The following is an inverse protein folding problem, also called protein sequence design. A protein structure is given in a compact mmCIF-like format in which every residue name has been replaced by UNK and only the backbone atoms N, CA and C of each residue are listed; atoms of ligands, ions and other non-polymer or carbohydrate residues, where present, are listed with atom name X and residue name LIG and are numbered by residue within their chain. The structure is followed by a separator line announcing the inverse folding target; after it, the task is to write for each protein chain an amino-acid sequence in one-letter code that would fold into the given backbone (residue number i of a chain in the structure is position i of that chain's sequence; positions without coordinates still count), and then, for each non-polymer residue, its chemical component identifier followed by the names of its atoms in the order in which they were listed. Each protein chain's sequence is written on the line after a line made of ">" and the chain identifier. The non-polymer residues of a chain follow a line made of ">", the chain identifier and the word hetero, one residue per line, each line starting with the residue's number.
data_IF_807463546233
#
_entry.id   IF_807463546233
#
_cell.length_a   1.000
_cell.length_b   1.000
_cell.length_c   1.000
_cell.angle_alpha   90.00
_cell.angle_beta   90.00
_cell.angle_gamma   90.00
#
_symmetry.space_group_name_H-M   'P 1'
#
loop_
_entity.id
_entity.type
_entity.pdbx_description
1 polymer ?
#
# COMPACT_ATOMS: atom_id res chain seq x y z
N UNK A 1 39.40 -9.46 -13.87
CA UNK A 1 38.03 -9.94 -14.25
C UNK A 1 36.86 -8.70 -14.77
N UNK A 2 36.83 -9.37 -15.80
CA UNK A 2 35.71 -8.52 -16.83
C UNK A 2 34.17 -9.03 -17.20
N UNK A 3 34.66 -9.84 -16.79
CA UNK A 3 33.17 -11.09 -17.36
C UNK A 3 32.08 -11.08 -16.39
N UNK A 4 31.99 -10.16 -15.05
CA UNK A 4 30.70 -10.10 -14.33
C UNK A 4 30.28 -8.71 -14.49
N UNK A 5 30.73 -8.14 -15.33
CA UNK A 5 29.49 -6.90 -15.48
C UNK A 5 29.25 -6.93 -16.94
N UNK A 6 29.55 -7.56 -17.43
CA UNK A 6 28.25 -8.31 -18.73
C UNK A 6 26.99 -8.48 -18.77
N UNK A 7 27.14 -9.49 -17.75
CA UNK A 7 25.88 -10.12 -17.21
C UNK A 7 24.89 -10.00 -16.53
N UNK A 8 24.81 -8.54 -16.35
CA UNK A 8 24.15 -7.64 -15.62
C UNK A 8 23.47 -6.77 -16.42
N UNK A 9 23.41 -6.53 -17.42
CA UNK A 9 22.94 -5.58 -18.65
C UNK A 9 21.91 -7.10 -19.23
N UNK A 10 21.18 -7.53 -18.98
CA UNK A 10 19.84 -8.65 -19.60
C UNK A 10 18.64 -7.54 -19.55
N UNK A 11 18.41 -7.27 -20.61
CA UNK A 11 16.91 -6.65 -21.14
C UNK A 11 16.35 -7.90 -22.08
N UNK A 12 15.00 -7.59 -21.24
CA UNK A 12 14.12 -8.28 -22.08
C UNK A 12 13.21 -7.44 -23.31
N UNK A 13 11.97 -7.85 -23.25
CA UNK A 13 10.98 -6.90 -23.50
C UNK A 13 10.87 -5.72 -23.57
N UNK A 14 9.98 -4.59 -25.25
CA UNK A 14 9.94 -3.36 -24.70
C UNK A 14 8.79 -3.11 -24.09
N UNK A 15 8.87 -1.71 -23.64
CA UNK A 15 7.34 -1.89 -22.36
C UNK A 15 5.56 -2.08 -23.20
N UNK A 16 5.20 -2.69 -22.65
CA UNK A 16 3.97 -2.86 -23.57
C UNK A 16 2.88 -1.37 -23.22
N UNK A 17 2.24 -1.42 -24.40
CA UNK A 17 1.78 -0.10 -24.68
C UNK A 17 0.26 -0.29 -23.75
N UNK A 18 -0.19 -1.22 -23.54
CA UNK A 18 -1.20 -1.45 -22.75
C UNK A 18 -1.19 -2.96 -21.86
N UNK A 19 -1.27 -2.78 -20.35
CA UNK A 19 -1.05 -3.58 -19.60
C UNK A 19 -2.20 -4.21 -19.20
N UNK A 20 -2.97 -5.29 -19.38
CA UNK A 20 -4.21 -5.53 -18.55
C UNK A 20 -3.64 -6.02 -17.16
N UNK A 21 -4.21 -5.59 -16.24
CA UNK A 21 -4.45 -6.13 -14.65
C UNK A 21 -5.27 -7.21 -14.79
N UNK A 22 -4.89 -8.43 -14.27
CA UNK A 22 -5.78 -9.71 -13.56
C UNK A 22 -6.83 -9.09 -12.65
N UNK A 23 -8.20 -9.34 -12.98
CA UNK A 23 -9.02 -9.28 -11.86
C UNK A 23 -8.62 -9.59 -10.72
N UNK A 24 -8.86 -8.46 -9.36
CA UNK A 24 -8.62 -8.36 -7.84
C UNK A 24 -7.33 -8.29 -7.55
N UNK A 25 -6.21 -7.60 -8.39
CA UNK A 25 -4.94 -7.00 -8.46
C UNK A 25 -4.84 -5.57 -8.75
N UNK A 26 -3.83 -4.99 -8.91
CA UNK A 26 -3.21 -3.63 -9.10
C UNK A 26 -2.20 -3.70 -9.66
N UNK A 27 -1.73 -3.04 -10.72
CA UNK A 27 -0.44 -3.45 -11.55
C UNK A 27 0.39 -2.18 -11.17
N UNK A 28 1.91 -2.66 -10.54
CA UNK A 28 2.07 -1.35 -10.75
C UNK A 28 3.88 -1.66 -11.77
N UNK A 29 4.19 -0.61 -12.60
CA UNK A 29 5.28 -0.40 -13.36
C UNK A 29 6.59 0.66 -12.49
N UNK A 30 7.38 0.17 -12.36
CA UNK A 30 8.83 0.52 -12.24
C UNK A 30 9.55 0.64 -13.06
N UNK A 31 10.48 1.92 -13.42
CA UNK A 31 11.58 2.40 -14.10
C UNK A 31 12.04 3.55 -14.11
N UNK A 32 13.25 3.10 -14.72
CA UNK A 32 14.40 4.14 -14.85
C UNK A 32 14.52 4.91 -15.53
N UNK A 33 14.75 5.74 -16.02
CA UNK A 33 14.78 6.79 -17.32
C UNK A 33 16.20 6.50 -17.90
N UNK A 34 16.52 6.32 -19.39
CA UNK A 34 18.03 5.59 -20.21
C UNK A 34 18.88 6.77 -19.75
N UNK A 35 18.55 7.87 -18.99
CA UNK A 35 20.07 8.90 -19.05
C UNK A 35 20.30 8.57 -17.59
N UNK A 36 19.48 8.22 -16.54
CA UNK A 36 19.75 8.44 -15.07
C UNK A 36 21.15 7.82 -14.97
N UNK A 37 21.97 8.82 -13.77
CA UNK A 37 22.87 8.18 -13.71
C UNK A 37 22.90 7.29 -11.77
N UNK A 38 24.35 6.61 -11.95
CA UNK A 38 24.21 5.40 -10.47
C UNK A 38 24.24 4.41 -11.05
N UNK A 39 24.36 3.90 -9.79
CA UNK A 39 24.52 2.04 -9.88
C UNK A 39 23.02 1.65 -9.48
N UNK A 40 22.76 0.48 -10.17
CA UNK A 40 21.58 -0.53 -9.91
C UNK A 40 20.44 -0.01 -9.21
N UNK A 41 19.52 0.36 -9.29
CA UNK A 41 18.29 0.70 -8.28
C UNK A 41 17.28 -0.38 -7.48
N UNK A 42 17.60 -0.94 -6.35
CA UNK A 42 16.63 -1.48 -5.92
C UNK A 42 15.37 -1.66 -5.63
N UNK A 43 14.18 -1.69 -5.91
CA UNK A 43 12.68 -1.72 -5.60
C UNK A 43 12.20 -2.90 -4.54
N UNK A 44 11.50 -2.31 -3.68
CA UNK A 44 11.17 -2.97 -3.05
C UNK A 44 9.68 -2.87 -2.89
N UNK A 45 8.52 -4.12 -2.37
CA UNK A 45 7.62 -3.76 -2.05
C UNK A 45 7.02 -4.60 -0.59
N UNK A 46 6.66 -3.92 0.17
CA UNK A 46 6.79 -4.17 1.80
C UNK A 46 7.59 -4.81 2.62
N UNK A 47 8.82 -4.40 2.08
CA UNK A 47 9.97 -4.82 2.46
C UNK A 47 10.40 -5.92 1.62
N UNK A 48 9.91 -6.43 1.11
CA UNK A 48 10.16 -7.35 -0.27
C UNK A 48 11.30 -6.95 -1.45
N UNK A 49 12.00 -7.76 -1.71
CA UNK A 49 12.88 -7.41 -3.27
C UNK A 49 12.25 -7.75 -4.00
N UNK A 50 11.61 -6.70 -5.40
CA UNK A 50 11.13 -6.51 -6.28
C UNK A 50 12.26 -7.10 -7.48
N UNK A 51 13.04 -6.25 -7.80
CA UNK A 51 13.91 -6.17 -8.91
C UNK A 51 15.02 -5.02 -8.98
N UNK A 52 15.74 -5.23 -9.39
CA UNK A 52 17.21 -4.03 -9.34
C UNK A 52 17.10 -3.47 -10.79
N UNK A 53 17.38 -2.31 -10.91
CA UNK A 53 16.81 -1.11 -12.33
C UNK A 53 18.13 -0.40 -12.68
N UNK A 54 18.69 -1.09 -14.09
CA UNK A 54 19.73 -0.50 -14.99
C UNK A 54 19.10 0.91 -15.59
N UNK A 55 19.71 1.74 -15.77
CA UNK A 55 19.15 3.26 -16.49
C UNK A 55 18.74 2.49 -17.80
N UNK A 56 17.51 2.40 -18.33
CA UNK A 56 16.58 2.24 -19.34
C UNK A 56 15.70 0.67 -19.08
N UNK A 57 15.88 0.67 -17.93
CA UNK A 57 15.29 -0.61 -17.45
C UNK A 57 14.03 -0.70 -16.96
N UNK A 58 12.57 -1.08 -17.35
CA UNK A 58 11.51 -1.21 -16.57
C UNK A 58 10.87 -3.05 -15.85
N UNK A 59 10.61 -2.54 -15.08
CA UNK A 59 9.76 -4.05 -14.21
C UNK A 59 8.38 -3.57 -14.36
N UNK A 60 7.55 -4.75 -14.24
CA UNK A 60 6.00 -4.84 -14.30
C UNK A 60 5.94 -5.88 -13.18
N UNK A 61 5.05 -5.23 -12.09
CA UNK A 61 4.01 -6.42 -11.22
C UNK A 61 3.18 -6.27 -10.89
N UNK A 62 2.11 -7.12 -10.56
CA UNK A 62 0.91 -7.02 -9.95
C UNK A 62 1.14 -7.38 -8.54
N UNK A 63 0.25 -6.01 -8.02
CA UNK A 63 0.42 -6.34 -6.68
C UNK A 63 -0.88 -6.01 -5.83
N UNK A 64 -0.77 -6.59 -4.57
CA UNK A 64 -2.27 -6.72 -3.73
C UNK A 64 -3.19 -4.98 -4.00
N UNK A 65 -4.29 -4.72 -4.65
CA UNK A 65 -4.29 -3.34 -4.22
C UNK A 65 -5.06 -3.03 -2.87
N UNK A 66 -4.65 -1.44 -3.59
CA UNK A 66 -4.66 -0.66 -1.64
C UNK A 66 -3.47 -0.36 -1.15
N UNK A 67 -3.19 -0.24 0.09
CA UNK A 67 -2.00 0.56 0.42
C UNK A 67 -0.66 0.00 0.80
N UNK A 68 0.16 -0.09 -0.10
CA UNK A 68 1.66 -0.57 -0.36
C UNK A 68 2.57 0.53 -0.32
N UNK A 69 3.53 -0.50 0.65
CA UNK A 69 4.38 0.35 1.10
C UNK A 69 5.83 -0.04 0.09
N UNK A 70 6.02 0.78 -0.64
CA UNK A 70 7.14 1.39 -1.28
C UNK A 70 8.43 1.62 -1.29
N UNK A 71 9.85 1.49 -1.48
CA UNK A 71 10.89 1.45 -1.33
C UNK A 71 12.35 1.38 -2.35
N UNK A 72 12.88 1.90 -2.25
CA UNK A 72 14.19 2.10 -3.52
C UNK A 72 15.29 2.10 -2.76
N UNK A 73 16.40 1.45 -3.08
CA UNK A 73 17.95 1.99 -2.54
C UNK A 73 18.92 1.60 -3.51
N UNK A 74 20.12 2.59 -3.72
CA UNK A 74 21.22 1.78 -4.58
C UNK A 74 21.79 0.09 -4.61
N UNK A 75 21.92 -0.73 -5.42
CA UNK A 75 23.01 -1.55 -5.02
C UNK A 75 24.45 -1.64 -4.07
N UNK A 76 24.71 -2.04 -3.48
CA UNK A 76 25.95 -1.71 -2.53
C UNK A 76 25.87 -0.54 -1.19
N UNK A 77 24.54 -0.62 -1.27
CA UNK A 77 23.97 0.12 0.39
C UNK A 77 23.71 -1.07 1.10
N UNK A 78 24.05 -0.95 2.41
CA UNK A 78 23.39 -1.61 3.06
C UNK A 78 22.39 -1.12 3.86
N UNK A 79 21.05 -1.24 3.12
CA UNK A 79 20.03 -0.58 3.37
C UNK A 79 18.86 -1.80 3.55
N UNK A 80 18.86 -3.01 3.49
CA UNK A 80 18.40 -3.99 3.46
C UNK A 80 17.27 -4.16 5.21
N UNK A 81 18.34 -4.00 5.74
CA UNK A 81 17.41 -3.70 7.38
C UNK A 81 16.50 -2.90 7.57
N UNK A 82 16.79 -1.42 7.10
CA UNK A 82 15.99 -0.43 7.22
C UNK A 82 15.12 -0.62 6.66
N UNK A 83 14.70 -1.27 5.39
CA UNK A 83 14.05 -1.73 4.28
C UNK A 83 12.62 -2.37 4.76
N UNK A 84 13.30 -3.33 5.50
CA UNK A 84 12.72 -4.19 6.33
C UNK A 84 11.87 -4.06 7.45
N UNK A 85 12.58 -3.17 8.39
CA UNK A 85 12.73 -2.16 9.17
C UNK A 85 11.34 -1.20 9.33
N UNK A 86 10.91 -0.78 7.62
CA UNK A 86 9.99 0.06 7.75
C UNK A 86 10.03 1.13 6.82
N UNK A 87 11.36 1.43 6.45
CA UNK A 87 11.71 2.43 5.62
C UNK A 87 10.93 2.48 3.80
N UNK A 88 10.94 3.74 3.43
CA UNK A 88 9.85 3.42 2.41
C UNK A 88 8.29 4.61 2.09
N UNK A 89 7.42 4.48 1.08
CA UNK A 89 6.51 5.06 1.45
C UNK A 89 5.22 4.64 1.10
N UNK A 90 4.49 4.68 1.19
CA UNK A 90 3.08 4.57 1.32
C UNK A 90 2.01 4.89 -0.12
N UNK A 91 1.73 3.97 -1.19
CA UNK A 91 1.31 4.25 -2.14
C UNK A 91 -0.09 3.71 -2.20
N UNK A 92 -1.69 4.58 -2.43
CA UNK A 92 -2.99 3.69 -2.39
C UNK A 92 -2.77 3.18 -3.98
N UNK A 93 -2.82 1.85 -3.90
CA UNK A 93 -2.53 1.37 -5.68
C UNK A 93 -3.83 0.83 -6.16
N UNK A 94 -4.67 1.31 -6.92
CA UNK A 94 -6.46 1.48 -7.46
C UNK A 94 -6.36 -0.19 -7.96
N UNK A 95 -7.12 -0.98 -7.64
CA UNK A 95 -7.50 -2.17 -7.85
C UNK A 95 -7.67 -1.86 -9.63
N UNK A 96 -7.46 -3.32 -10.36
CA UNK A 96 -7.66 -2.76 -12.00
C UNK A 96 -6.86 -1.68 -13.02
N UNK A 97 -6.09 -1.19 -12.01
CA UNK A 97 -5.27 0.34 -13.30
C UNK A 97 -3.74 -0.26 -12.21
N UNK A 98 -3.02 0.68 -13.36
CA UNK A 98 -1.89 0.35 -13.57
C UNK A 98 -0.64 2.05 -13.04
N UNK A 99 -0.56 2.00 -11.81
CA UNK A 99 0.24 3.23 -11.31
C UNK A 99 1.63 2.74 -11.74
N UNK A 100 2.62 4.23 -12.47
CA UNK A 100 3.72 4.01 -12.77
C UNK A 100 4.65 4.87 -11.79
N UNK A 101 5.87 4.57 -11.69
CA UNK A 101 6.61 4.96 -10.41
C UNK A 101 7.91 4.98 -11.48
N UNK A 102 9.06 6.16 -10.83
CA UNK A 102 9.87 6.89 -12.13
C UNK A 102 10.82 6.50 -10.99
N UNK A 103 11.90 5.33 -10.89
CA UNK A 103 13.16 6.00 -10.22
C UNK A 103 13.87 7.01 -10.38
N UNK A 104 13.82 7.95 -9.30
CA UNK A 104 15.07 9.62 -9.69
C UNK A 104 16.53 9.35 -8.88
N UNK A 105 17.01 9.92 -8.71
CA UNK A 105 18.35 10.08 -7.73
C UNK A 105 17.49 11.39 -6.89
N UNK A 106 17.28 11.00 -5.64
CA UNK A 106 16.81 12.14 -4.32
C UNK A 106 17.94 12.59 -4.04
N UNK A 107 19.29 12.54 -4.18
CA UNK A 107 20.56 13.19 -3.63
C UNK A 107 21.14 12.30 -2.82
N UNK A 108 20.28 11.56 -1.37
CA UNK A 108 20.66 10.53 -0.56
C UNK A 108 21.07 9.04 -0.69
N UNK A 109 19.95 8.85 -2.26
CA UNK A 109 19.71 8.03 -2.81
C UNK A 109 18.65 7.34 -3.49
N UNK A 110 18.50 6.49 -4.73
CA UNK A 110 16.65 6.44 -4.98
C UNK A 110 15.73 6.98 -4.44
N UNK A 111 15.14 7.62 -5.03
CA UNK A 111 13.34 7.62 -4.90
C UNK A 111 12.25 7.24 -5.65
N UNK A 112 11.39 6.23 -5.51
CA UNK A 112 10.46 6.39 -6.41
C UNK A 112 9.07 7.98 -5.98
N UNK A 113 9.34 7.89 -7.35
CA UNK A 113 7.83 9.14 -7.92
C UNK A 113 7.03 8.81 -8.94
N UNK A 114 5.86 8.51 -8.10
CA UNK A 114 5.01 8.31 -8.91
C UNK A 114 4.23 9.27 -9.75
N UNK A 115 3.69 8.77 -11.12
CA UNK A 115 3.96 9.69 -12.44
C UNK A 115 2.53 9.39 -13.00
N UNK A 116 1.70 10.23 -13.96
CA UNK A 116 1.03 10.20 -14.34
C UNK A 116 1.06 8.97 -15.63
N UNK A 117 0.03 8.34 -16.64
CA UNK A 117 0.08 7.25 -17.56
C UNK A 117 0.79 8.22 -18.77
N UNK A 118 0.42 9.47 -19.06
CA UNK A 118 0.64 10.51 -20.17
C UNK A 118 2.05 10.03 -19.81
N UNK A 119 2.75 10.90 -18.42
CA UNK A 119 4.54 10.92 -18.34
C UNK A 119 5.02 9.56 -18.68
N UNK A 120 4.24 8.72 -17.98
CA UNK A 120 5.29 7.15 -18.14
C UNK A 120 5.28 6.65 -19.71
N UNK A 121 4.31 6.66 -20.22
CA UNK A 121 4.24 6.22 -21.64
C UNK A 121 5.09 6.95 -22.51
N UNK A 122 5.12 8.25 -22.79
CA UNK A 122 6.72 8.99 -23.27
C UNK A 122 7.99 8.44 -22.83
N UNK A 123 8.14 7.85 -21.89
CA UNK A 123 9.46 7.46 -20.99
C UNK A 123 9.56 6.31 -21.27
N UNK A 124 8.45 5.46 -20.67
CA UNK A 124 8.59 3.72 -21.03
C UNK A 124 8.37 3.28 -22.50
N UNK A 125 8.34 4.41 -23.31
CA UNK A 125 8.77 4.04 -25.42
C UNK A 125 10.33 3.35 -25.29
N UNK A 126 11.25 4.07 -25.09
CA UNK A 126 12.32 3.12 -25.19
C UNK A 126 13.00 2.26 -24.37
N UNK A 127 12.49 1.87 -23.30
CA UNK A 127 13.06 1.05 -22.14
C UNK A 127 12.62 -0.68 -22.45
N UNK A 128 13.42 -1.38 -21.84
CA UNK A 128 13.60 -2.96 -21.85
C UNK A 128 13.32 -3.09 -20.60
N UNK A 129 12.35 -4.68 -20.44
CA UNK A 129 12.26 -5.62 -19.24
C UNK A 129 13.63 -5.52 -18.37
N UNK A 130 13.73 -5.01 -17.71
CA UNK A 130 14.86 -5.64 -16.91
C UNK A 130 14.74 -7.28 -16.42
N UNK A 131 15.64 -7.80 -16.68
CA UNK A 131 15.16 -9.87 -16.50
C UNK A 131 16.33 -10.79 -15.56
N UNK A 132 17.55 -9.65 -15.49
CA UNK A 132 18.87 -10.40 -14.75
C UNK A 132 18.67 -10.87 -13.10
N UNK A 133 17.24 -10.11 -12.68
CA UNK A 133 17.38 -10.74 -11.19
C UNK A 133 15.62 -11.51 -11.08
N UNK A 134 15.70 -12.16 -9.69
CA UNK A 134 14.39 -12.78 -9.58
C UNK A 134 13.85 -12.11 -8.75
N UNK A 135 12.61 -11.88 -8.76
CA UNK A 135 12.03 -10.98 -7.30
C UNK A 135 11.65 -12.42 -6.30
N UNK A 136 11.67 -11.62 -4.82
CA UNK A 136 11.25 -12.17 -3.67
C UNK A 136 10.07 -12.30 -3.48
N UNK A 137 9.45 -11.48 -4.06
CA UNK A 137 7.80 -11.09 -3.97
C UNK A 137 7.20 -12.22 -3.90
N UNK A 138 6.21 -13.20 -3.10
CA UNK A 138 5.75 -13.89 -3.34
C UNK A 138 4.40 -13.79 -4.86
N UNK A 139 4.30 -14.61 -5.78
CA UNK A 139 3.74 -14.23 -6.80
C UNK A 139 1.84 -14.25 -6.48
N UNK A 140 1.94 -15.57 -5.32
CA UNK A 140 0.90 -16.36 -5.04
C UNK A 140 0.19 -15.62 -3.84
N UNK A 141 0.67 -14.62 -3.79
CA UNK A 141 -0.21 -14.40 -2.51
C UNK A 141 -2.01 -14.17 -2.65
N UNK A 142 -2.57 -14.42 -1.51
CA UNK A 142 -4.02 -14.15 -1.51
C UNK A 142 -3.94 -12.47 -1.29
N UNK A 143 -4.77 -11.75 -2.06
CA UNK A 143 -5.01 -10.48 -1.81
C UNK A 143 -5.97 -10.39 -0.64
N UNK A 144 -6.76 -11.21 -0.09
CA UNK A 144 -7.27 -10.94 1.25
C UNK A 144 -6.28 -9.97 2.12
N UNK A 145 -6.37 -8.99 2.79
CA UNK A 145 -5.99 -8.65 3.85
C UNK A 145 -5.64 -10.27 4.92
N UNK A 146 -4.54 -10.06 6.00
CA UNK A 146 -4.26 -11.14 6.75
C UNK A 146 -4.99 -10.28 7.77
N UNK A 147 -6.01 -10.60 8.48
CA UNK A 147 -6.62 -10.54 9.92
C UNK A 147 -5.84 -10.79 10.96
N UNK A 148 -4.68 -10.03 11.19
CA UNK A 148 -4.10 -9.81 12.39
C UNK A 148 -5.32 -10.19 13.65
N UNK A 149 -6.11 -9.39 13.76
CA UNK A 149 -6.80 -8.93 15.28
C UNK A 149 -7.97 -8.49 14.65
N UNK A 150 -9.56 -9.03 15.59
CA UNK A 150 -10.85 -8.55 15.24
C UNK A 150 -11.04 -8.65 16.45
N UNK A 151 -12.01 -6.82 16.90
CA UNK A 151 -12.52 -6.27 17.77
C UNK A 151 -14.42 -6.44 17.49
N UNK A 152 -14.98 -7.23 18.15
CA UNK A 152 -16.37 -7.53 17.83
C UNK A 152 -16.78 -6.41 19.23
N UNK A 153 -17.62 -5.66 19.08
CA UNK A 153 -18.38 -4.35 19.99
C UNK A 153 -20.04 -4.40 19.97
N UNK A 154 -20.65 -5.14 20.89
CA UNK A 154 -22.12 -4.86 20.43
C UNK A 154 -22.38 -3.28 20.78
N UNK A 155 -23.20 -2.74 19.66
CA UNK A 155 -23.84 -1.46 19.37
C UNK A 155 -24.38 -1.03 20.40
N UNK A 156 -25.23 -1.64 21.42
CA UNK A 156 -26.31 -1.42 22.43
C UNK A 156 -25.26 -0.55 23.34
N UNK A 157 -23.21 -1.02 23.53
CA UNK A 157 -22.63 -0.82 24.69
C UNK A 157 -21.83 0.60 23.91
N UNK A 158 -21.98 0.86 22.69
CA UNK A 158 -21.22 2.00 22.12
C UNK A 158 -22.31 3.11 22.09
N UNK A 159 -23.61 2.99 21.76
CA UNK A 159 -24.71 3.96 21.62
C UNK A 159 -26.09 3.99 21.86
N UNK A 160 -26.48 5.25 22.37
CA UNK A 160 -27.67 5.27 22.96
C UNK A 160 -28.72 4.77 21.87
N UNK A 161 -29.84 3.97 21.96
CA UNK A 161 -30.67 3.48 20.96
C UNK A 161 -31.34 4.42 19.90
N UNK A 162 -31.20 4.26 18.68
CA UNK A 162 -31.32 5.06 17.03
C UNK A 162 -30.57 6.38 17.21
N UNK A 163 -29.18 6.35 17.85
CA UNK A 163 -28.14 7.06 17.85
C UNK A 163 -26.74 6.80 17.38
N UNK A 164 -25.96 7.90 16.42
CA UNK A 164 -24.86 7.76 16.11
C UNK A 164 -23.45 8.57 16.66
N UNK A 165 -23.82 9.68 17.01
CA UNK A 165 -23.03 10.76 17.42
C UNK A 165 -22.37 10.39 18.83
N UNK A 166 -20.73 11.23 18.60
CA UNK A 166 -20.00 11.27 19.91
C UNK A 166 -20.91 11.58 21.26
N UNK A 167 -21.73 12.55 21.41
CA UNK A 167 -22.51 12.74 22.64
C UNK A 167 -23.08 11.83 22.84
N UNK A 168 -23.80 11.34 22.02
CA UNK A 168 -24.44 9.76 22.09
C UNK A 168 -23.86 8.82 22.35
N UNK A 169 -22.70 8.66 22.47
CA UNK A 169 -21.65 7.55 22.80
C UNK A 169 -22.12 7.12 24.19
N UNK A 170 -22.40 5.61 24.74
CA UNK A 170 -22.54 5.36 25.74
C UNK A 170 -20.57 5.33 26.92
N UNK A 171 -20.92 6.04 28.26
CA UNK A 171 -19.74 5.75 28.78
C UNK A 171 -18.58 4.84 28.59
N UNK A 172 -19.21 3.57 28.59
CA UNK A 172 -18.47 2.53 28.39
C UNK A 172 -18.06 2.59 27.18
N UNK A 173 -18.59 2.39 25.98
CA UNK A 173 -18.40 2.59 24.92
C UNK A 173 -17.00 3.87 24.49
N UNK A 174 -17.33 4.64 25.39
CA UNK A 174 -15.71 5.41 24.75
C UNK A 174 -14.73 4.86 25.72
N UNK A 175 -14.94 4.10 26.76
CA UNK A 175 -13.99 3.63 27.39
C UNK A 175 -13.50 2.28 26.68
N UNK A 176 -14.45 1.55 25.86
CA UNK A 176 -13.98 0.59 25.58
C UNK A 176 -13.14 0.56 24.20
N UNK A 177 -13.84 1.81 23.01
CA UNK A 177 -12.91 2.40 21.75
C UNK A 177 -11.43 2.85 23.10
N UNK A 178 -11.19 3.41 23.72
CA UNK A 178 -9.93 3.59 24.21
C UNK A 178 -9.03 2.77 24.34
N UNK A 179 -9.79 1.57 25.10
CA UNK A 179 -8.81 0.17 25.30
C UNK A 179 -8.51 -0.57 24.03
N UNK A 180 -9.47 -0.59 23.50
CA UNK A 180 -8.71 -0.82 21.93
C UNK A 180 -7.80 -0.25 21.08
N UNK A 181 -8.13 0.73 20.97
CA UNK A 181 -6.91 1.87 20.94
C UNK A 181 -5.08 1.77 21.42
N UNK A 182 -5.80 1.42 22.69
CA UNK A 182 -4.22 1.38 23.11
C UNK A 182 -4.09 -0.44 23.32
N UNK A 183 -4.55 -1.08 23.19
CA UNK A 183 -4.36 -2.54 22.68
C UNK A 183 -3.81 -2.85 20.99
N UNK A 184 -4.39 -1.97 20.47
CA UNK A 184 -4.33 -2.07 18.98
C UNK A 184 -2.97 -1.03 18.44
N UNK A 185 -2.39 -0.44 19.51
CA UNK A 185 -1.26 0.64 19.05
C UNK A 185 -0.18 0.72 18.42
N UNK A 186 0.37 -0.61 18.41
CA UNK A 186 1.52 -1.51 17.82
C UNK A 186 1.04 -1.14 15.95
N UNK A 187 -0.18 -1.26 15.51
CA UNK A 187 -1.10 -0.97 14.42
C UNK A 187 -1.12 -0.13 14.02
N UNK A 188 -0.91 1.02 14.92
CA UNK A 188 -1.57 2.67 14.24
C UNK A 188 -0.72 2.79 13.64
N UNK A 189 0.80 2.76 12.62
CA UNK A 189 1.92 2.96 12.39
C UNK A 189 1.61 2.50 10.98
N UNK A 190 0.63 3.08 10.08
CA UNK A 190 0.50 2.94 8.57
C UNK A 190 0.71 1.38 7.39
N UNK A 191 1.22 0.74 8.28
CA UNK A 191 1.03 -0.95 7.94
C UNK A 191 0.28 -1.69 7.64
N UNK A 192 -0.39 -1.15 8.26
CA UNK A 192 -1.97 -1.67 8.64
C UNK A 192 -2.87 -1.26 8.52
N UNK A 193 -4.26 -1.47 7.52
CA UNK A 193 -5.60 -0.79 7.45
C UNK A 193 -6.26 -1.68 8.53
N UNK A 194 -6.89 -0.52 8.88
CA UNK A 194 -8.22 -1.01 10.13
C UNK A 194 -10.14 -0.95 9.55
N UNK A 195 -10.32 -1.71 9.55
CA UNK A 195 -11.45 -1.96 9.06
C UNK A 195 -12.82 -1.43 10.05
N UNK A 196 -13.81 -0.88 10.05
CA UNK A 196 -14.25 -0.93 10.57
C UNK A 196 -15.83 -1.09 10.05
N UNK A 197 -16.32 -1.98 10.47
CA UNK A 197 -17.75 -2.21 10.00
C UNK A 197 -18.89 -1.85 11.01
N UNK A 198 -19.78 -0.91 10.72
CA UNK A 198 -20.86 -1.01 11.44
C UNK A 198 -22.31 -1.61 11.09
N UNK A 199 -22.55 -2.60 11.89
CA UNK A 199 -23.87 -3.37 11.87
C UNK A 199 -25.13 -2.50 12.43
N UNK A 200 -25.89 -2.87 12.04
CA UNK A 200 -27.52 -2.19 12.46
C UNK A 200 -28.05 -3.90 12.93
N UNK A 201 -29.46 -3.56 13.63
CA UNK A 201 -30.77 -4.81 13.52
C UNK A 201 -30.95 -4.74 12.48
N UNK A 202 -31.34 -6.18 11.87
CA UNK A 202 -32.03 -6.01 10.75
C UNK A 202 -33.69 -5.35 10.59
N UNK A 203 -34.37 -4.92 11.99
CA UNK A 203 -35.24 -3.92 12.31
C UNK A 203 -35.43 -3.42 11.83
N UNK A 204 -36.53 -2.72 10.78
CA UNK A 204 -36.76 -1.24 10.24
C UNK A 204 -36.54 -1.74 8.68
N UNK A 205 -36.28 -0.09 8.20
CA UNK A 205 -35.88 0.21 6.87
C UNK A 205 -34.51 -0.19 6.57
N UNK A 206 -34.12 -1.06 5.80
CA UNK A 206 -33.10 -0.90 5.44
C UNK A 206 -31.75 0.34 5.04
N UNK A 207 -32.81 0.96 4.07
CA UNK A 207 -32.14 1.87 3.81
C UNK A 207 -31.80 3.11 5.30
N UNK A 208 -32.60 3.00 5.80
CA UNK A 208 -32.49 3.64 6.91
C UNK A 208 -30.99 3.14 7.93
N UNK A 209 -31.13 1.73 8.18
CA UNK A 209 -29.97 0.56 8.64
C UNK A 209 -28.64 1.23 8.77
N UNK A 210 -28.86 1.24 6.98
CA UNK A 210 -27.50 1.02 6.22
C UNK A 210 -27.11 2.58 6.75
N UNK A 211 -27.41 3.76 6.68
CA UNK A 211 -26.92 5.23 6.98
C UNK A 211 -26.81 5.38 8.58
N UNK A 212 -27.58 4.31 9.66
CA UNK A 212 -26.80 4.74 10.32
C UNK A 212 -25.80 3.95 10.85
N UNK A 213 -25.79 2.49 10.20
CA UNK A 213 -24.32 1.49 10.93
C UNK A 213 -22.94 2.45 10.32
N UNK A 214 -23.61 3.10 8.63
CA UNK A 214 -22.62 4.26 8.20
C UNK A 214 -21.92 5.29 9.22
N UNK A 215 -23.00 5.75 9.66
CA UNK A 215 -22.88 7.41 10.96
C UNK A 215 -22.34 6.91 11.86
N UNK A 216 -22.24 5.42 12.44
CA UNK A 216 -21.75 5.15 13.69
C UNK A 216 -20.33 4.36 13.09
N UNK A 217 -19.86 4.06 12.32
CA UNK A 217 -18.43 3.23 11.81
C UNK A 217 -17.82 5.25 11.58
N UNK A 218 -18.46 5.75 10.67
CA UNK A 218 -17.25 6.83 10.96
C UNK A 218 -17.60 7.64 12.33
N UNK A 219 -18.26 7.84 13.22
CA UNK A 219 -17.77 8.19 14.63
C UNK A 219 -17.10 7.24 15.59
N UNK A 220 -16.80 5.97 14.90
CA UNK A 220 -15.79 5.34 15.75
C UNK A 220 -14.57 5.64 15.03
N UNK A 221 -14.60 5.73 13.90
CA UNK A 221 -13.14 5.90 13.12
C UNK A 221 -12.45 7.48 13.50
N UNK A 222 -13.49 8.59 14.16
CA UNK A 222 -13.27 9.84 14.43
C UNK A 222 -12.72 9.40 15.74
N UNK A 223 -12.91 8.56 16.70
CA UNK A 223 -12.87 8.64 17.95
C UNK A 223 -11.27 7.76 18.18
N UNK A 224 -11.07 6.94 16.89
CA UNK A 224 -9.31 6.16 17.04
C UNK A 224 -8.31 7.51 16.28
N UNK A 225 -8.98 8.53 15.81
CA UNK A 225 -8.20 9.11 14.93
C UNK A 225 -7.70 10.40 16.11
N UNK A 226 -8.75 10.47 16.96
CA UNK A 226 -8.75 11.33 18.49
C UNK A 226 -7.31 10.59 19.48
N UNK A 227 -7.93 9.30 18.95
CA UNK A 227 -6.76 8.28 20.09
C UNK A 227 -5.47 8.07 19.09
N UNK A 228 -5.02 8.74 18.19
CA UNK A 228 -3.56 8.86 17.32
C UNK A 228 -3.18 8.01 16.40
N UNK A 229 -4.77 7.09 15.93
CA UNK A 229 -4.87 6.73 14.54
C UNK A 229 -4.53 7.50 13.48
N UNK A 230 -4.07 6.92 12.25
CA UNK A 230 -3.59 7.73 10.89
C UNK A 230 -5.02 8.39 10.26
N UNK A 231 -5.60 8.80 9.72
CA UNK A 231 -7.37 8.86 9.13
C UNK A 231 -6.65 7.92 7.76
N UNK A 232 -5.78 8.09 7.27
CA UNK A 232 -5.55 7.29 6.15
C UNK A 232 -5.51 5.44 6.16
N UNK A 233 -5.40 5.13 7.56
CA UNK A 233 -5.40 3.74 7.95
C UNK A 233 -6.48 3.18 8.05
N UNK A 234 -7.74 3.91 8.28
CA UNK A 234 -8.75 3.51 9.01
C UNK A 234 -9.87 3.85 7.59
N UNK A 235 -10.80 2.70 7.38
CA UNK A 235 -11.62 2.43 6.36
C UNK A 235 -13.05 2.59 7.19
N UNK A 236 -13.96 3.27 7.09
CA UNK A 236 -15.40 3.26 7.54
C UNK A 236 -16.52 3.32 6.31
#
# INVERSE_FOLDING_TARGET
>A
MPELAEQWQTFGAPAPANEAVNPGWAGAMFYRPAGAGGPAANVYVNGEYLASLLPGGYRYAELCPYNQRLASAYTGQDTAYNIKAGAGEFYDLPQGYVSFFRVIDGGMGPTLQAVNRATASQELGQLREQTHTLPRLEQNRSCAPELVQQYNIDISTLFKFDRYDYANMLPEGKQRLKEIAADSYQYRDATSVIYIDGYADPEGKPAYNQRLSQRRAQTVKRVLVENGFSPSSLKA
#
